data_IF_629124821073
#
_entry.id   IF_629124821073
#
_cell.length_a   1.000
_cell.length_b   1.000
_cell.length_c   1.000
_cell.angle_alpha   90.00
_cell.angle_beta   90.00
_cell.angle_gamma   90.00
#
_symmetry.space_group_name_H-M   'P 1'
#
loop_
_entity.id
_entity.type
_entity.pdbx_description
1 polymer ?
#
# COMPACT_ATOMS: atom_id res chain seq x y z
N UNK A 1 6.84 -53.60 -17.27
CA UNK A 1 5.58 -52.98 -16.15
C UNK A 1 6.00 -51.31 -16.06
N UNK A 2 5.12 -50.15 -16.37
CA UNK A 2 5.48 -49.14 -16.70
C UNK A 2 4.85 -48.44 -14.90
N UNK A 3 5.92 -48.24 -14.44
CA UNK A 3 5.38 -48.43 -12.80
C UNK A 3 4.93 -46.44 -12.54
N UNK A 4 3.51 -46.73 -11.79
CA UNK A 4 2.53 -45.58 -11.83
C UNK A 4 2.88 -44.91 -10.45
N UNK A 5 3.78 -43.63 -10.89
CA UNK A 5 4.14 -42.63 -10.18
C UNK A 5 3.07 -42.22 -8.77
N UNK A 6 3.31 -42.83 -7.93
CA UNK A 6 2.49 -42.43 -6.31
C UNK A 6 2.64 -41.52 -5.52
N UNK A 7 3.49 -41.04 -5.37
CA UNK A 7 4.05 -40.23 -4.37
C UNK A 7 5.17 -38.96 -4.96
N UNK A 8 5.29 -38.15 -4.34
CA UNK A 8 6.67 -37.12 -4.88
C UNK A 8 6.93 -35.98 -3.57
N UNK A 9 8.18 -36.39 -3.33
CA UNK A 9 9.09 -35.42 -2.54
C UNK A 9 9.39 -33.76 -2.63
N UNK A 10 8.41 -33.51 -2.15
CA UNK A 10 8.91 -31.46 -1.86
C UNK A 10 9.80 -31.07 -1.50
N UNK A 11 10.26 -30.24 -1.54
CA UNK A 11 11.32 -29.26 -1.34
C UNK A 11 11.80 -28.97 0.47
N UNK A 12 10.51 -29.32 1.08
CA UNK A 12 10.88 -28.69 2.48
C UNK A 12 10.90 -30.27 3.36
N UNK A 13 11.16 -31.72 2.19
CA UNK A 13 11.46 -33.05 2.61
C UNK A 13 9.78 -33.92 2.89
N UNK A 14 8.59 -32.89 2.59
CA UNK A 14 7.19 -33.69 2.90
C UNK A 14 6.93 -34.86 1.77
N UNK A 15 6.07 -35.90 2.12
CA UNK A 15 5.77 -36.15 0.84
C UNK A 15 4.33 -36.35 1.10
N UNK A 16 4.46 -36.10 -0.26
CA UNK A 16 2.77 -35.89 -1.08
C UNK A 16 1.90 -36.62 -1.97
N UNK A 17 1.20 -36.50 -2.29
CA UNK A 17 0.64 -37.29 -3.45
C UNK A 17 1.13 -36.61 -4.95
N UNK A 18 1.43 -37.70 -5.76
CA UNK A 18 1.66 -36.95 -7.37
C UNK A 18 0.64 -36.64 -8.20
N UNK A 19 0.37 -35.82 -8.83
CA UNK A 19 -0.53 -34.78 -9.24
C UNK A 19 0.02 -34.63 -10.76
N UNK A 20 -0.25 -35.24 -11.75
CA UNK A 20 0.01 -34.87 -13.09
C UNK A 20 -0.35 -33.67 -13.53
N UNK A 21 -1.83 -33.13 -13.42
CA UNK A 21 -2.46 -32.33 -13.45
C UNK A 21 -1.07 -30.63 -13.12
N UNK A 22 -0.90 -30.77 -11.72
CA UNK A 22 -0.03 -29.60 -11.28
C UNK A 22 1.14 -29.26 -12.50
N UNK A 23 1.64 -30.64 -12.97
CA UNK A 23 2.42 -30.14 -14.43
C UNK A 23 1.54 -29.66 -15.30
N UNK A 24 0.75 -30.20 -16.10
CA UNK A 24 -0.18 -29.64 -17.00
C UNK A 24 -0.51 -28.00 -16.78
N UNK A 25 -0.71 -27.92 -15.84
CA UNK A 25 -1.16 -26.55 -15.43
C UNK A 25 0.13 -25.22 -15.35
N UNK A 26 1.37 -25.66 -15.19
CA UNK A 26 2.47 -25.20 -14.63
C UNK A 26 2.88 -25.30 -16.28
N UNK A 27 2.81 -25.72 -17.40
CA UNK A 27 3.42 -25.46 -18.59
C UNK A 27 2.14 -24.43 -19.14
N UNK A 28 0.90 -24.67 -18.86
CA UNK A 28 0.01 -23.93 -19.32
C UNK A 28 -0.14 -22.82 -18.86
N UNK A 29 0.29 -22.33 -17.82
CA UNK A 29 0.58 -20.93 -17.55
C UNK A 29 1.78 -20.49 -18.07
N UNK A 30 3.09 -21.16 -18.06
CA UNK A 30 3.85 -20.53 -18.84
C UNK A 30 3.68 -20.49 -20.28
N UNK A 31 2.78 -21.44 -20.91
CA UNK A 31 1.83 -21.04 -22.57
C UNK A 31 1.48 -19.82 -22.38
N UNK A 32 0.36 -19.64 -21.36
CA UNK A 32 -0.66 -18.05 -21.95
C UNK A 32 0.54 -16.79 -21.50
N UNK A 33 1.66 -17.12 -20.04
CA UNK A 33 2.47 -16.11 -20.56
C UNK A 33 3.43 -15.64 -21.67
N UNK A 34 3.59 -16.50 -22.75
CA UNK A 34 3.58 -15.91 -24.15
C UNK A 34 2.70 -15.78 -25.02
N UNK A 35 1.09 -16.11 -24.79
CA UNK A 35 0.70 -15.81 -25.96
C UNK A 35 -0.65 -17.39 -26.36
N UNK A 36 0.07 -18.79 -25.64
CA UNK A 36 -0.78 -19.71 -26.22
C UNK A 36 -1.85 -19.83 -25.53
N UNK A 37 -3.15 -20.29 -25.78
CA UNK A 37 -4.40 -20.58 -25.36
C UNK A 37 -4.81 -22.05 -25.44
N UNK A 38 -3.96 -23.27 -26.11
CA UNK A 38 -4.25 -24.29 -26.08
C UNK A 38 -3.95 -25.22 -24.86
N UNK A 39 -4.59 -25.53 -24.15
CA UNK A 39 -4.37 -26.13 -23.20
C UNK A 39 -4.18 -27.89 -23.46
N UNK A 40 -4.53 -28.24 -24.17
CA UNK A 40 -4.52 -29.79 -25.26
C UNK A 40 -3.13 -29.96 -25.04
N UNK A 41 -2.31 -29.17 -25.80
CA UNK A 41 -0.69 -29.32 -25.89
C UNK A 41 -0.24 -29.23 -24.58
N UNK A 42 -0.15 -28.94 -23.71
CA UNK A 42 0.10 -28.53 -21.73
C UNK A 42 0.00 -30.02 -21.54
N UNK A 43 -1.38 -30.77 -21.82
CA UNK A 43 -1.64 -31.47 -21.67
C UNK A 43 -0.92 -33.09 -22.32
N UNK A 44 -0.58 -32.97 -23.61
CA UNK A 44 0.23 -33.85 -23.80
C UNK A 44 1.51 -33.81 -23.58
N UNK A 45 1.71 -32.58 -23.29
CA UNK A 45 3.47 -32.28 -22.85
C UNK A 45 3.52 -33.09 -21.50
N UNK A 46 3.04 -32.79 -20.65
CA UNK A 46 2.69 -33.42 -19.28
C UNK A 46 2.88 -34.50 -19.28
N UNK A 47 1.85 -35.31 -20.09
CA UNK A 47 2.18 -37.09 -20.85
C UNK A 47 3.43 -37.66 -20.59
N UNK A 48 3.40 -36.68 -21.76
CA UNK A 48 5.30 -37.24 -21.69
C UNK A 48 6.46 -36.44 -20.68
N UNK A 49 6.56 -36.07 -20.18
CA UNK A 49 7.29 -35.79 -18.88
C UNK A 49 6.74 -36.73 -18.17
N UNK A 50 5.29 -36.86 -17.80
CA UNK A 50 5.12 -38.56 -16.92
C UNK A 50 5.96 -39.52 -17.52
N UNK A 51 5.50 -40.04 -18.86
CA UNK A 51 6.11 -40.85 -19.28
C UNK A 51 8.16 -41.08 -19.04
N UNK A 52 8.43 -39.79 -19.24
CA UNK A 52 10.36 -39.74 -19.00
C UNK A 52 10.30 -40.13 -18.02
N UNK A 53 9.13 -39.17 -17.10
CA UNK A 53 10.10 -39.65 -15.34
C UNK A 53 9.73 -41.13 -15.05
N UNK A 54 8.74 -41.52 -15.13
CA UNK A 54 8.54 -43.31 -15.49
C UNK A 54 9.71 -43.98 -15.29
N UNK A 55 10.11 -43.71 -17.07
CA UNK A 55 11.57 -44.14 -16.88
C UNK A 55 12.96 -43.86 -16.50
N UNK A 56 13.29 -42.70 -15.85
CA UNK A 56 14.45 -42.70 -15.30
C UNK A 56 14.07 -43.19 -13.85
N UNK A 57 12.92 -43.39 -13.13
CA UNK A 57 12.79 -43.90 -12.02
C UNK A 57 13.15 -45.28 -11.44
N UNK A 58 13.60 -45.37 -10.42
CA UNK A 58 14.10 -47.13 -9.90
C UNK A 58 12.72 -47.78 -9.08
N UNK A 59 12.46 -48.85 -9.17
CA UNK A 59 11.63 -49.52 -8.33
C UNK A 59 11.77 -48.82 -6.36
N UNK A 60 10.62 -48.27 -6.20
CA UNK A 60 10.93 -47.38 -5.01
C UNK A 60 11.26 -46.00 -4.55
N UNK A 61 11.63 -45.52 -6.05
CA UNK A 61 12.25 -44.30 -5.87
C UNK A 61 11.26 -43.33 -6.05
N UNK A 62 11.31 -41.96 -5.33
CA UNK A 62 10.13 -41.10 -4.95
C UNK A 62 10.66 -40.14 -5.69
N UNK A 63 10.20 -39.40 -6.87
CA UNK A 63 10.67 -38.33 -7.56
C UNK A 63 10.77 -37.21 -6.74
N UNK A 64 11.67 -36.04 -6.93
CA UNK A 64 11.74 -34.64 -6.82
C UNK A 64 10.94 -34.07 -7.29
N UNK A 65 10.31 -32.41 -6.62
CA UNK A 65 10.20 -31.81 -7.56
C UNK A 65 10.85 -31.11 -8.75
N UNK A 66 12.32 -30.78 -8.17
CA UNK A 66 12.92 -30.54 -9.21
C UNK A 66 13.63 -31.18 -10.77
N UNK A 67 13.29 -32.64 -10.22
CA UNK A 67 13.88 -33.83 -11.49
C UNK A 67 12.55 -33.66 -11.88
N UNK A 68 11.18 -33.09 -11.73
CA UNK A 68 9.92 -33.12 -12.46
C UNK A 68 10.09 -31.49 -13.13
N UNK A 69 10.31 -30.76 -12.51
CA UNK A 69 10.55 -29.19 -13.45
C UNK A 69 11.95 -29.43 -14.08
N UNK A 70 12.94 -30.22 -13.90
CA UNK A 70 14.32 -30.41 -14.89
C UNK A 70 13.54 -31.23 -16.50
N UNK A 71 12.54 -31.92 -15.97
CA UNK A 71 12.11 -32.81 -17.22
C UNK A 71 11.14 -32.07 -17.78
N UNK A 72 10.24 -31.04 -17.07
CA UNK A 72 9.61 -30.27 -18.08
C UNK A 72 10.18 -28.94 -18.85
N UNK A 73 11.19 -28.62 -18.39
CA UNK A 73 12.05 -27.87 -19.39
C UNK A 73 12.79 -28.48 -20.64
N UNK A 74 12.87 -30.26 -20.38
CA UNK A 74 13.84 -30.86 -21.46
C UNK A 74 13.07 -30.97 -21.93
N UNK A 75 11.78 -31.53 -21.46
CA UNK A 75 10.10 -31.48 -23.07
C UNK A 75 9.76 -30.10 -23.75
N UNK A 76 10.05 -29.52 -23.39
CA UNK A 76 9.69 -28.05 -23.76
C UNK A 76 10.32 -27.76 -25.14
N UNK A 77 11.64 -27.88 -24.45
CA UNK A 77 13.15 -27.71 -25.43
C UNK A 77 12.45 -29.00 -26.72
N UNK A 78 12.73 -30.28 -26.28
CA UNK A 78 12.68 -30.78 -27.79
C UNK A 78 12.13 -31.33 -28.31
N UNK A 79 10.05 -30.58 -27.87
CA UNK A 79 9.24 -30.18 -28.66
C UNK A 79 8.96 -29.03 -29.06
N UNK A 80 10.04 -28.17 -29.38
CA UNK A 80 10.38 -26.66 -30.07
C UNK A 80 9.47 -25.54 -29.26
N UNK A 81 9.06 -25.75 -28.34
CA UNK A 81 8.23 -24.92 -27.67
C UNK A 81 9.39 -24.10 -26.54
N UNK A 82 10.39 -23.07 -27.61
CA UNK A 82 10.89 -22.30 -27.02
C UNK A 82 11.09 -21.29 -25.90
N UNK A 83 9.75 -20.50 -26.63
CA UNK A 83 9.06 -19.58 -26.00
C UNK A 83 8.62 -19.65 -24.36
N UNK A 84 7.97 -20.95 -24.94
CA UNK A 84 7.19 -21.52 -23.35
C UNK A 84 8.31 -21.73 -22.47
N UNK A 85 9.25 -22.91 -22.89
CA UNK A 85 10.58 -23.11 -22.08
C UNK A 85 11.46 -21.76 -21.04
N UNK A 86 11.17 -20.89 -22.05
CA UNK A 86 12.10 -19.70 -21.47
C UNK A 86 11.32 -19.11 -20.30
N UNK A 87 10.12 -18.71 -20.69
CA UNK A 87 9.13 -18.14 -19.76
C UNK A 87 9.32 -19.10 -18.86
N UNK A 88 8.64 -20.35 -18.40
CA UNK A 88 9.00 -21.60 -17.39
C UNK A 88 10.33 -21.38 -16.61
N UNK A 89 11.27 -21.44 -17.40
CA UNK A 89 12.61 -21.23 -16.62
C UNK A 89 12.63 -20.03 -15.78
N UNK A 90 12.06 -18.78 -16.63
CA UNK A 90 12.14 -17.96 -15.81
C UNK A 90 11.25 -16.99 -14.53
N UNK A 91 9.69 -17.88 -14.53
CA UNK A 91 9.21 -17.98 -13.34
C UNK A 91 10.01 -19.00 -12.55
N UNK A 92 10.07 -20.03 -12.58
CA UNK A 92 10.97 -20.97 -11.76
C UNK A 92 12.05 -19.94 -11.27
N UNK A 93 12.89 -19.26 -11.98
CA UNK A 93 14.08 -18.55 -11.15
C UNK A 93 12.97 -17.59 -10.36
N UNK A 94 12.26 -16.43 -10.53
CA UNK A 94 12.05 -15.67 -10.00
C UNK A 94 11.48 -15.99 -8.74
N UNK A 95 10.56 -17.47 -8.64
CA UNK A 95 10.02 -18.00 -7.45
C UNK A 95 11.02 -18.65 -6.60
N UNK A 96 12.21 -19.29 -7.26
CA UNK A 96 13.77 -19.40 -6.22
C UNK A 96 14.09 -18.71 -5.36
N UNK A 97 13.77 -17.08 -6.21
CA UNK A 97 14.17 -15.70 -5.66
C UNK A 97 13.25 -15.41 -4.61
N UNK A 98 12.38 -15.14 -4.97
CA UNK A 98 11.34 -15.27 -3.87
C UNK A 98 11.60 -15.84 -2.63
N UNK A 99 11.43 -16.88 -2.54
CA UNK A 99 11.79 -17.93 -1.70
C UNK A 99 12.95 -17.83 -0.58
N UNK A 100 13.81 -17.51 -1.52
CA UNK A 100 15.07 -17.60 -1.22
C UNK A 100 15.06 -15.60 -0.04
N UNK A 101 14.90 -14.69 -0.97
CA UNK A 101 14.58 -13.89 -0.07
C UNK A 101 13.39 -13.95 1.40
N UNK A 102 12.09 -14.68 0.81
CA UNK A 102 11.74 -15.04 2.05
C UNK A 102 11.94 -15.25 3.34
N UNK A 103 13.26 -16.82 2.76
CA UNK A 103 13.61 -17.34 3.81
C UNK A 103 15.03 -16.24 4.73
N UNK A 104 15.41 -15.83 3.63
CA UNK A 104 16.22 -14.95 4.34
C UNK A 104 16.19 -13.52 5.17
N UNK A 105 14.85 -13.26 5.44
CA UNK A 105 14.03 -11.89 5.66
C UNK A 105 13.94 -13.02 6.72
N UNK A 106 13.55 -14.29 7.20
CA UNK A 106 12.99 -15.24 8.55
C UNK A 106 11.55 -14.76 8.75
N UNK A 107 10.62 -14.43 7.88
CA UNK A 107 9.45 -13.44 7.99
C UNK A 107 8.47 -14.67 8.26
N UNK A 108 7.48 -15.20 8.70
CA UNK A 108 6.86 -15.82 8.92
C UNK A 108 5.40 -15.42 7.79
N UNK A 109 4.98 -15.86 6.47
CA UNK A 109 4.05 -15.39 5.91
C UNK A 109 2.74 -16.03 5.41
N UNK A 110 1.49 -16.27 6.76
CA UNK A 110 1.14 -17.51 6.11
C UNK A 110 -0.45 -16.52 4.95
N UNK A 111 -0.09 -15.18 5.16
CA UNK A 111 -1.17 -14.26 3.65
C UNK A 111 -0.50 -14.89 2.44
N UNK A 112 0.50 -15.47 2.37
CA UNK A 112 1.26 -15.55 1.10
C UNK A 112 1.64 -14.44 -0.06
N UNK A 113 1.86 -13.36 1.07
CA UNK A 113 1.64 -12.03 0.45
C UNK A 113 3.59 -11.83 -1.01
N UNK A 114 3.10 -11.12 -1.64
CA UNK A 114 4.29 -10.68 -2.55
C UNK A 114 5.61 -10.11 -2.08
N UNK A 115 6.86 -10.50 -2.43
CA UNK A 115 7.83 -10.46 -1.92
C UNK A 115 7.66 -8.85 -1.75
N UNK A 116 7.61 -7.99 -2.54
CA UNK A 116 8.31 -6.45 -2.33
C UNK A 116 6.85 -6.08 -1.16
N UNK A 117 5.95 -6.34 -0.90
CA UNK A 117 5.14 -6.22 0.07
C UNK A 117 5.92 -6.62 1.30
N UNK A 118 6.59 -7.97 1.63
CA UNK A 118 7.19 -8.89 2.61
C UNK A 118 8.31 -7.91 3.03
N UNK A 119 9.12 -7.37 1.69
CA UNK A 119 10.38 -6.52 1.98
C UNK A 119 10.17 -5.55 2.74
N UNK A 120 8.95 -4.43 2.25
CA UNK A 120 8.41 -3.26 3.32
C UNK A 120 8.16 -3.83 4.49
N UNK A 121 7.37 -4.87 4.87
CA UNK A 121 6.73 -4.90 6.62
C UNK A 121 7.36 -5.11 7.23
N UNK A 122 8.49 -6.03 6.49
CA UNK A 122 10.12 -6.48 6.65
C UNK A 122 10.64 -5.53 7.59
N UNK A 123 10.94 -4.18 6.28
CA UNK A 123 11.92 -3.87 6.45
C UNK A 123 11.33 -2.36 8.13
N UNK A 124 10.14 -2.07 7.90
CA UNK A 124 8.82 -1.03 8.79
C UNK A 124 8.34 -1.47 9.76
N UNK A 125 7.59 -2.57 9.40
CA UNK A 125 6.08 -3.05 10.15
C UNK A 125 6.24 -4.18 11.52
N UNK A 126 6.47 -5.44 10.76
CA UNK A 126 6.88 -6.61 11.42
C UNK A 126 7.92 -6.02 12.96
N UNK A 127 7.11 -6.42 13.63
CA UNK A 127 8.21 -6.30 15.51
C UNK A 127 9.54 -7.29 14.72
N UNK A 128 10.54 -6.29 15.62
CA UNK A 128 11.87 -7.04 15.94
C UNK A 128 12.11 -7.15 16.83
N UNK A 129 12.94 -8.03 17.85
CA UNK A 129 13.94 -7.92 18.97
C UNK A 129 15.04 -6.64 19.20
N UNK A 130 15.47 -6.70 20.51
CA UNK A 130 16.62 -5.88 20.51
C UNK A 130 17.91 -5.97 19.54
N UNK A 131 17.71 -7.24 18.92
CA UNK A 131 18.77 -7.46 17.81
C UNK A 131 18.47 -7.33 16.11
N UNK A 132 16.91 -7.16 16.28
CA UNK A 132 16.65 -6.55 15.00
C UNK A 132 16.13 -7.84 14.25
N UNK A 133 16.17 -9.06 15.03
CA UNK A 133 15.75 -10.10 14.37
C UNK A 133 14.11 -10.02 14.26
N UNK A 134 13.38 -10.09 12.90
CA UNK A 134 11.79 -10.57 12.62
C UNK A 134 11.13 -11.50 13.93
N UNK A 135 10.14 -10.99 14.85
CA UNK A 135 9.42 -11.95 16.22
C UNK A 135 8.00 -11.98 15.85
N UNK A 136 7.32 -10.99 14.55
CA UNK A 136 6.14 -11.18 14.00
C UNK A 136 6.03 -11.65 12.88
N UNK A 137 4.75 -12.91 12.55
CA UNK A 137 4.25 -12.98 11.39
C UNK A 137 3.57 -11.75 10.52
N UNK A 138 3.46 -12.07 9.66
CA UNK A 138 2.17 -11.31 8.92
C UNK A 138 0.68 -10.85 9.36
N UNK A 139 0.60 -12.45 9.58
CA UNK A 139 -1.17 -12.62 10.29
C UNK A 139 -1.03 -11.99 11.90
N UNK A 140 -0.14 -12.30 12.67
CA UNK A 140 0.24 -11.94 13.66
C UNK A 140 0.48 -10.30 13.63
N UNK A 141 1.07 -9.82 13.04
CA UNK A 141 0.68 -7.89 12.44
C UNK A 141 -0.56 -7.43 12.69
N UNK A 142 -1.10 -7.97 11.29
CA UNK A 142 -2.66 -7.75 11.09
C UNK A 142 -3.52 -7.81 12.43
N UNK A 143 -3.40 -9.53 13.59
CA UNK A 143 -4.14 -9.26 14.77
C UNK A 143 -3.65 -8.52 15.76
N UNK A 144 -2.65 -7.94 15.93
CA UNK A 144 -2.02 -6.76 16.82
C UNK A 144 -3.12 -5.65 16.59
N UNK A 145 -3.00 -5.11 15.42
CA UNK A 145 -3.68 -4.18 14.99
C UNK A 145 -5.08 -4.50 15.19
N UNK A 146 -5.56 -5.03 14.58
CA UNK A 146 -7.04 -5.19 14.87
C UNK A 146 -7.63 -5.33 16.13
N UNK A 147 -6.60 -6.38 17.01
CA UNK A 147 -7.15 -6.32 18.66
C UNK A 147 -7.14 -4.87 19.15
N UNK A 148 -5.89 -3.98 18.56
CA UNK A 148 -6.02 -2.42 19.18
C UNK A 148 -6.82 -1.17 19.10
N UNK A 149 -6.97 -1.64 17.99
CA UNK A 149 -8.30 -0.56 17.51
C UNK A 149 -9.50 -1.34 18.27
N UNK A 150 -10.03 -2.74 18.31
CA UNK A 150 -11.32 -2.88 18.46
C UNK A 150 -11.52 -2.46 20.45
N UNK A 151 -10.14 -2.78 21.07
CA UNK A 151 -10.04 -2.79 22.11
C UNK A 151 -10.30 -1.34 22.39
N UNK A 152 -10.33 -0.22 21.87
CA UNK A 152 -11.21 1.04 21.87
C UNK A 152 -12.22 0.95 22.32
N UNK A 153 -12.80 0.20 21.72
CA UNK A 153 -14.44 0.22 22.35
C UNK A 153 -14.85 -0.06 23.52
N UNK A 154 -14.08 -0.93 24.71
CA UNK A 154 -14.13 -1.14 25.89
C UNK A 154 -14.58 0.34 26.68
N UNK A 155 -13.78 1.69 26.35
CA UNK A 155 -13.61 3.18 26.75
C UNK A 155 -15.58 3.39 26.14
N UNK A 156 -15.50 3.22 25.55
CA UNK A 156 -17.23 3.38 24.83
C UNK A 156 -18.44 2.08 26.05
N UNK A 157 -17.86 1.63 26.90
CA UNK A 157 -18.92 0.49 27.62
C UNK A 157 -19.28 -0.83 26.57
N UNK A 158 -18.55 -1.10 25.51
CA UNK A 158 -18.60 -2.49 25.08
C UNK A 158 -18.48 -3.50 25.98
N UNK A 159 -19.26 -4.49 25.49
CA UNK A 159 -19.04 -5.92 26.35
C UNK A 159 -17.60 -7.10 25.60
N UNK A 160 -17.13 -7.47 26.34
CA UNK A 160 -16.34 -8.59 25.08
C UNK A 160 -16.76 -9.28 23.88
N UNK A 161 -17.66 -9.34 23.93
CA UNK A 161 -18.06 -10.40 22.57
C UNK A 161 -18.36 -9.54 21.34
N UNK A 162 -18.41 -8.15 21.80
CA UNK A 162 -18.42 -6.91 20.74
C UNK A 162 -16.95 -6.62 20.41
N UNK A 163 -16.17 -6.24 21.15
CA UNK A 163 -14.92 -6.53 21.01
C UNK A 163 -13.97 -7.56 20.24
N UNK A 164 -14.45 -8.61 20.69
CA UNK A 164 -13.70 -9.65 19.85
C UNK A 164 -14.80 -10.00 18.33
N UNK A 165 -15.58 -9.40 18.32
CA UNK A 165 -16.32 -9.77 17.05
C UNK A 165 -15.65 -8.48 15.90
N UNK A 166 -15.70 -7.41 16.59
CA UNK A 166 -14.86 -6.29 16.10
C UNK A 166 -13.71 -6.69 15.37
N UNK A 167 -12.62 -7.22 16.12
CA UNK A 167 -11.34 -7.78 15.58
C UNK A 167 -11.32 -8.66 15.09
N UNK A 168 -12.37 -9.69 15.11
CA UNK A 168 -12.73 -10.36 13.71
C UNK A 168 -12.28 -9.65 12.28
N UNK A 169 -13.52 -8.92 12.60
CA UNK A 169 -14.30 -7.76 11.41
C UNK A 169 -12.60 -7.30 10.63
N UNK A 170 -12.10 -6.79 11.73
CA UNK A 170 -10.65 -5.94 11.29
C UNK A 170 -9.69 -6.53 10.63
N UNK A 171 -9.33 -7.72 11.87
CA UNK A 171 -8.56 -9.01 10.95
C UNK A 171 -8.88 -9.14 9.46
N UNK A 172 -10.29 -9.89 9.19
CA UNK A 172 -10.85 -9.95 7.97
C UNK A 172 -10.49 -8.79 6.77
N UNK A 173 -10.96 -7.52 7.16
CA UNK A 173 -11.10 -6.34 5.88
C UNK A 173 -9.45 -6.40 5.78
N UNK A 174 -8.40 -6.52 7.08
CA UNK A 174 -7.32 -5.78 6.63
C UNK A 174 -6.23 -7.60 5.96
N UNK A 175 -6.91 -8.73 6.21
CA UNK A 175 -6.22 -9.69 5.53
C UNK A 175 -6.66 -10.11 4.05
N UNK A 176 -8.07 -9.61 3.68
CA UNK A 176 -8.45 -9.74 2.32
C UNK A 176 -7.98 -8.39 1.56
N UNK A 177 -7.42 -7.39 2.29
CA UNK A 177 -6.69 -6.44 1.60
C UNK A 177 -8.00 -5.37 1.51
N UNK A 178 -9.60 -5.51 1.85
CA UNK A 178 -10.28 -4.50 1.58
C UNK A 178 -10.13 -3.21 2.34
N UNK A 179 -9.34 -3.12 3.15
CA UNK A 179 -9.03 -1.50 4.22
C UNK A 179 -7.49 -1.84 4.63
N UNK A 180 -6.85 -1.07 4.36
CA UNK A 180 -5.46 -0.75 5.33
C UNK A 180 -5.55 0.50 6.14
N UNK A 181 -5.04 0.46 7.61
CA UNK A 181 -4.63 1.84 7.90
C UNK A 181 -3.66 2.29 7.62
N UNK A 182 -3.73 3.96 8.06
CA UNK A 182 -2.54 4.68 7.65
C UNK A 182 -0.95 3.52 7.96
N UNK A 183 0.53 4.32 7.92
CA UNK A 183 1.29 3.53 8.42
C UNK A 183 1.59 3.54 9.30
N UNK A 184 1.20 4.77 10.30
CA UNK A 184 1.48 4.76 11.55
C UNK A 184 0.53 3.71 12.45
N UNK A 185 -0.27 3.74 12.50
CA UNK A 185 -1.16 2.64 13.08
C UNK A 185 -1.02 0.96 12.88
N UNK A 186 -0.42 0.59 11.42
CA UNK A 186 0.00 -0.60 11.40
C UNK A 186 1.75 -0.78 12.15
N UNK A 187 2.21 0.20 12.25
CA UNK A 187 3.81 0.05 12.77
C UNK A 187 3.20 -0.05 14.12
N UNK A 188 2.45 0.97 14.76
CA UNK A 188 2.53 1.15 16.14
C UNK A 188 1.26 0.84 17.42
N UNK A 189 0.02 0.18 16.12
CA UNK A 189 -1.05 -0.09 17.40
C UNK A 189 -0.42 -0.93 18.33
N UNK A 190 -1.28 -1.14 19.02
CA UNK A 190 -0.62 -2.70 20.38
C UNK A 190 0.81 -2.40 20.37
N UNK A 191 1.73 -1.79 20.22
CA UNK A 191 3.09 -1.58 21.20
C UNK A 191 3.01 -0.49 22.20
N UNK A 192 3.75 -1.34 23.18
CA UNK A 192 3.90 -0.61 24.70
C UNK A 192 4.05 0.68 24.28
N UNK A 193 4.55 1.05 23.31
CA UNK A 193 5.86 2.81 23.69
C UNK A 193 4.42 4.13 23.57
N UNK A 194 3.93 3.96 23.39
CA UNK A 194 2.65 4.71 23.20
C UNK A 194 3.27 5.87 21.70
N UNK A 195 3.57 5.06 20.95
CA UNK A 195 3.51 5.95 19.40
C UNK A 195 2.57 6.08 18.97
N UNK A 196 2.66 7.43 17.70
CA UNK A 196 1.51 7.80 17.42
C UNK A 196 1.15 6.83 16.30
N UNK A 197 -0.78 6.78 16.29
CA UNK A 197 -1.48 5.97 15.05
C UNK A 197 -1.39 7.20 13.88
N UNK A 198 -1.56 8.26 14.12
CA UNK A 198 -2.07 9.53 13.55
C UNK A 198 -0.52 9.71 12.85
N UNK A 199 -0.73 10.35 11.53
CA UNK A 199 0.59 10.82 10.73
C UNK A 199 0.49 12.09 10.25
N UNK A 200 -0.70 13.29 10.24
CA UNK A 200 -0.75 14.36 9.79
C UNK A 200 -1.08 14.88 10.73
N UNK A 201 -0.52 16.33 11.33
CA UNK A 201 -0.68 17.11 12.06
C UNK A 201 -0.92 18.32 12.14
N UNK A 202 -2.11 19.36 12.20
CA UNK A 202 -1.79 20.83 12.12
C UNK A 202 -2.09 21.48 13.14
N UNK A 203 -0.63 22.02 13.13
CA UNK A 203 0.29 22.99 14.10
C UNK A 203 -0.88 24.66 14.20
N UNK A 204 -1.00 25.10 14.95
CA UNK A 204 -1.29 26.70 14.58
C UNK A 204 -0.43 27.71 15.06
N UNK A 205 0.04 28.46 14.25
CA UNK A 205 0.76 29.36 14.80
C UNK A 205 0.50 30.74 14.70
N UNK A 206 0.59 31.38 15.69
CA UNK A 206 0.20 32.80 16.85
C UNK A 206 1.01 33.89 15.88
N UNK A 207 1.06 35.11 15.84
CA UNK A 207 1.47 36.41 15.53
C UNK A 207 2.17 36.72 16.66
N UNK A 208 2.94 35.81 17.60
CA UNK A 208 3.61 36.30 18.50
C UNK A 208 5.13 34.99 19.05
N UNK A 209 5.96 35.81 19.73
CA UNK A 209 7.59 34.91 19.80
C UNK A 209 6.68 33.57 20.33
N UNK A 210 6.19 33.57 21.75
CA UNK A 210 5.83 32.63 22.35
C UNK A 210 5.05 31.40 21.84
N UNK A 211 3.84 32.07 20.85
CA UNK A 211 3.37 31.04 20.28
C UNK A 211 4.19 30.19 18.86
N UNK A 212 5.25 30.73 18.02
CA UNK A 212 6.19 30.46 17.06
C UNK A 212 7.10 29.34 18.16
N UNK A 213 7.84 29.41 19.54
CA UNK A 213 8.17 28.57 19.98
C UNK A 213 7.41 27.18 20.44
N UNK A 214 6.41 27.88 20.93
CA UNK A 214 5.34 26.61 21.30
C UNK A 214 5.24 25.92 19.89
N UNK A 215 4.79 26.45 18.97
CA UNK A 215 3.89 25.69 17.81
C UNK A 215 5.76 24.75 17.36
N UNK A 216 7.03 25.42 17.04
CA UNK A 216 8.16 24.53 17.00
C UNK A 216 8.57 23.17 18.26
N UNK A 217 8.06 23.43 19.80
CA UNK A 217 7.84 22.73 20.77
C UNK A 217 7.24 21.56 20.09
N UNK A 218 5.96 21.79 19.75
CA UNK A 218 5.26 20.99 19.82
C UNK A 218 5.53 19.83 18.49
N UNK A 219 6.15 20.46 17.54
CA UNK A 219 6.63 20.16 16.12
C UNK A 219 7.22 19.21 16.20
N UNK A 220 8.56 19.71 17.02
CA UNK A 220 9.30 18.57 17.55
C UNK A 220 9.09 17.55 18.26
N UNK A 221 8.32 17.65 19.37
CA UNK A 221 7.38 16.23 19.50
C UNK A 221 6.63 15.38 18.64
N UNK A 222 5.77 16.08 17.21
CA UNK A 222 4.85 15.50 16.85
C UNK A 222 5.80 14.51 15.80
N UNK A 223 7.09 15.14 15.04
CA UNK A 223 7.79 14.84 14.29
C UNK A 223 8.56 13.91 15.08
N UNK A 224 9.21 13.48 16.43
CA UNK A 224 9.76 12.70 16.97
C UNK A 224 9.24 11.21 17.19
N UNK A 225 7.50 11.44 16.99
CA UNK A 225 6.68 10.70 17.32
C UNK A 225 6.38 9.79 15.89
N UNK A 226 7.61 10.51 14.39
CA UNK A 226 7.05 9.83 12.99
C UNK A 226 5.81 10.70 12.79
N UNK A 227 5.12 11.77 13.25
CA UNK A 227 4.57 12.67 12.62
C UNK A 227 4.86 13.85 11.73
N UNK A 228 3.97 13.89 10.41
CA UNK A 228 4.04 15.36 9.85
C UNK A 228 3.37 16.61 10.36
N UNK A 229 3.89 17.25 10.22
CA UNK A 229 3.58 18.92 10.63
C UNK A 229 2.98 19.81 9.22
N UNK A 230 1.46 20.32 9.38
CA UNK A 230 1.30 21.37 8.52
C UNK A 230 1.30 22.78 9.18
N UNK A 231 1.26 23.87 8.66
CA UNK A 231 0.79 25.25 9.47
C UNK A 231 -0.59 25.45 8.95
N UNK A 232 -1.25 25.72 9.73
CA UNK A 232 -2.95 25.55 10.12
C UNK A 232 -3.25 27.34 9.42
N UNK A 233 -2.32 28.34 9.24
CA UNK A 233 -2.26 29.24 8.96
C UNK A 233 -1.68 29.88 7.41
N UNK A 234 -2.00 28.89 6.59
CA UNK A 234 -1.13 29.49 5.15
C UNK A 234 -1.38 30.74 5.10
N UNK A 235 -0.72 31.94 4.66
CA UNK A 235 -0.79 33.19 4.38
C UNK A 235 -0.56 32.98 3.33
N UNK A 236 -1.31 34.08 2.68
CA UNK A 236 -1.40 34.21 1.14
C UNK A 236 -0.11 35.15 0.78
N UNK A 237 0.51 34.52 -0.20
CA UNK A 237 1.28 35.45 -0.66
C UNK A 237 1.34 36.31 -1.81
N UNK A 238 0.76 37.17 -2.23
CA UNK A 238 0.19 37.87 -3.60
C UNK A 238 0.64 39.42 -3.45
N UNK A 239 0.80 40.07 -4.90
CA UNK A 239 1.39 40.88 -5.84
C UNK A 239 0.08 41.59 -6.19
N UNK A 240 -0.20 42.89 -5.31
CA UNK A 240 -0.58 43.96 -5.69
C UNK A 240 -0.24 45.45 -5.48
N UNK A 241 -0.56 45.41 -6.96
CA UNK A 241 0.03 46.99 -7.66
C UNK A 241 1.33 46.82 -7.10
N UNK A 242 2.32 46.39 -7.65
CA UNK A 242 3.63 46.51 -7.94
C UNK A 242 4.37 45.75 -5.72
N UNK A 243 3.63 45.91 -5.14
CA UNK A 243 3.66 45.23 -3.98
C UNK A 243 3.46 43.75 -3.29
N UNK A 244 4.34 42.91 -2.79
CA UNK A 244 4.21 41.68 -1.72
C UNK A 244 3.11 42.08 -0.66
N UNK A 245 2.57 41.38 -1.01
CA UNK A 245 1.69 41.52 0.70
C UNK A 245 1.49 39.66 1.28
N UNK A 246 1.85 39.50 2.38
CA UNK A 246 1.71 38.63 3.20
C UNK A 246 0.32 38.84 4.41
N UNK A 247 -0.79 38.01 3.69
CA UNK A 247 -2.19 38.28 4.36
C UNK A 247 -3.01 36.96 4.98
N UNK A 248 -3.47 36.52 6.14
CA UNK A 248 -4.17 35.41 6.16
C UNK A 248 -5.89 35.35 5.30
N UNK A 249 -5.77 34.14 4.49
CA UNK A 249 -6.77 34.42 3.75
C UNK A 249 -8.37 34.82 4.48
N UNK A 250 -8.90 34.89 5.75
CA UNK A 250 -9.98 35.59 6.08
C UNK A 250 -9.35 37.15 6.42
N UNK A 251 -8.30 37.54 6.33
CA UNK A 251 -7.97 38.91 6.48
C UNK A 251 -7.87 39.99 5.07
N UNK A 252 -7.57 38.65 3.91
CA UNK A 252 -8.05 39.51 2.63
C UNK A 252 -9.15 39.32 2.28
N UNK A 253 -10.05 38.24 2.69
CA UNK A 253 -11.91 38.33 2.70
C UNK A 253 -12.53 39.70 3.43
N UNK A 254 -12.24 39.75 4.13
CA UNK A 254 -12.85 41.11 5.30
C UNK A 254 -12.40 42.12 4.28
N UNK A 255 -11.47 42.56 3.91
CA UNK A 255 -10.88 43.82 3.46
C UNK A 255 -11.61 43.82 1.73
N UNK A 256 -11.74 42.47 1.39
CA UNK A 256 -12.27 42.33 -0.09
C UNK A 256 -13.84 42.24 0.08
N UNK A 257 -14.41 42.33 1.39
CA UNK A 257 -16.16 41.90 1.14
C UNK A 257 -17.40 42.76 0.67
N UNK A 258 -16.83 43.38 0.08
CA UNK A 258 -17.06 44.88 -0.78
C UNK A 258 -17.55 44.47 -2.56
N UNK A 259 -17.04 43.08 -2.61
CA UNK A 259 -16.97 42.35 -3.68
C UNK A 259 -18.05 41.02 -3.44
N UNK A 260 -18.30 40.85 -2.20
CA UNK A 260 -19.03 39.33 -1.85
C UNK A 260 -20.11 39.10 -3.03
N UNK A 261 -20.58 37.79 -3.16
CA UNK A 261 -21.54 37.27 -4.09
C UNK A 261 -21.77 36.06 -3.46
N UNK A 262 -23.20 35.17 -3.47
CA UNK A 262 -23.58 34.66 -3.26
C UNK A 262 -23.91 33.11 -4.13
N UNK A 263 -23.32 32.26 -3.99
CA UNK A 263 -23.40 30.64 -5.08
C UNK A 263 -24.95 30.40 -4.31
N UNK A 264 -26.19 30.39 -4.67
CA UNK A 264 -27.12 29.22 -3.93
C UNK A 264 -27.19 27.91 -4.07
N UNK A 265 -26.37 27.22 -5.54
CA UNK A 265 -26.09 26.04 -6.39
C UNK A 265 -25.79 25.51 -4.75
N UNK A 266 -23.92 25.82 -4.07
CA UNK A 266 -23.38 24.93 -3.29
C UNK A 266 -23.12 26.16 -2.01
N UNK A 267 -24.42 27.06 -1.76
CA UNK A 267 -25.21 27.58 -0.16
C UNK A 267 -23.72 28.23 0.18
N UNK A 268 -22.82 29.17 -0.75
CA UNK A 268 -21.71 29.64 -0.26
C UNK A 268 -21.54 31.12 -0.67
N UNK A 269 -20.69 32.02 0.27
CA UNK A 269 -20.25 32.75 -0.19
C UNK A 269 -19.04 33.02 -0.72
N UNK A 270 -19.24 34.14 -1.73
CA UNK A 270 -17.63 34.27 -2.35
C UNK A 270 -17.15 35.72 -2.72
N UNK A 271 -15.76 35.90 -3.31
CA UNK A 271 -15.16 37.38 -3.56
C UNK A 271 -14.86 37.03 -5.12
N UNK A 272 -14.89 38.03 -6.17
CA UNK A 272 -14.25 37.81 -7.22
C UNK A 272 -13.22 38.98 -6.89
N UNK A 273 -11.88 38.07 -7.35
CA UNK A 273 -10.70 38.68 -7.49
C UNK A 273 -10.14 38.82 -8.44
N UNK A 274 -10.76 38.54 -9.72
CA UNK A 274 -10.20 38.27 -11.09
C UNK A 274 -9.76 39.58 -11.40
N UNK A 275 -10.22 41.03 -10.87
CA UNK A 275 -9.35 42.00 -11.33
C UNK A 275 -8.28 42.50 -10.10
N UNK A 276 -7.64 41.53 -9.72
CA UNK A 276 -6.48 41.36 -8.66
C UNK A 276 -5.47 40.16 -9.48
N UNK A 277 -4.21 40.67 -9.20
CA UNK A 277 -2.88 40.00 -9.44
C UNK A 277 -2.64 38.88 -8.22
N UNK A 278 -3.50 38.34 -7.78
CA UNK A 278 -3.16 36.97 -7.15
C UNK A 278 -2.84 35.78 -8.19
N UNK A 279 -1.85 35.31 -7.67
CA UNK A 279 -1.44 33.85 -7.81
C UNK A 279 -0.85 33.01 -7.39
N UNK A 280 -1.08 31.49 -7.51
CA UNK A 280 -0.87 30.14 -6.66
C UNK A 280 -0.24 29.41 -7.43
N UNK A 281 0.61 29.18 -7.13
CA UNK A 281 1.92 28.12 -7.58
C UNK A 281 1.07 26.40 -7.12
N UNK A 282 1.39 25.34 -8.44
CA UNK A 282 1.07 23.82 -8.15
C UNK A 282 1.83 23.50 -9.00
N UNK A 283 2.45 22.54 -8.70
CA UNK A 283 3.49 21.19 -9.12
C UNK A 283 2.24 20.52 -10.18
N UNK A 284 2.52 20.76 -11.31
CA UNK A 284 1.92 19.84 -12.78
C UNK A 284 2.68 18.31 -12.78
N UNK A 285 2.02 17.39 -12.07
CA UNK A 285 2.77 16.14 -12.27
C UNK A 285 2.74 15.37 -13.02
N UNK A 286 2.38 15.70 -14.21
CA UNK A 286 2.19 15.54 -16.00
C UNK A 286 3.40 16.31 -16.54
N UNK A 287 3.67 17.64 -16.73
CA UNK A 287 4.24 17.86 -17.07
C UNK A 287 5.89 18.64 -16.61
N UNK A 288 5.79 18.01 -14.84
CA UNK A 288 6.76 18.48 -14.15
C UNK A 288 7.12 19.98 -13.84
N UNK A 289 6.19 20.88 -14.41
CA UNK A 289 6.55 22.23 -14.24
C UNK A 289 5.66 22.60 -13.34
N UNK A 290 6.74 23.92 -12.89
CA UNK A 290 5.50 24.88 -11.40
C UNK A 290 4.59 25.58 -12.55
N UNK A 291 2.82 25.54 -11.91
CA UNK A 291 1.79 25.64 -12.54
C UNK A 291 1.51 27.09 -11.87
N UNK A 292 1.33 27.98 -13.13
CA UNK A 292 1.03 29.59 -12.40
C UNK A 292 -0.36 30.01 -12.60
N UNK A 293 -1.01 29.74 -11.56
CA UNK A 293 -2.58 29.90 -11.53
C UNK A 293 -2.88 30.84 -11.27
N UNK A 294 -3.75 31.87 -11.90
CA UNK A 294 -4.34 32.84 -11.63
C UNK A 294 -5.92 32.98 -10.80
N UNK A 295 -5.79 33.53 -9.11
CA UNK A 295 -6.85 33.01 -8.51
C UNK A 295 -8.43 33.91 -9.48
N UNK A 296 -8.90 33.41 -9.61
CA UNK A 296 -10.86 33.67 -9.92
C UNK A 296 -11.41 34.24 -8.91
N UNK A 297 -11.77 33.07 -7.78
CA UNK A 297 -12.61 33.45 -6.93
C UNK A 297 -12.19 32.92 -5.62
N UNK A 298 -12.47 33.53 -4.12
CA UNK A 298 -12.14 32.76 -3.24
C UNK A 298 -13.36 32.86 -2.19
N UNK A 299 -13.42 31.67 -2.10
CA UNK A 299 -15.11 31.02 -1.22
C UNK A 299 -14.56 31.27 0.01
N UNK A 300 -16.05 31.41 0.74
CA UNK A 300 -16.31 31.39 2.13
C UNK A 300 -17.06 30.35 2.86
N UNK A 301 -16.68 29.39 3.27
CA UNK A 301 -17.83 28.25 3.98
C UNK A 301 -18.03 28.62 5.12
N UNK A 302 -19.44 28.48 5.91
CA UNK A 302 -19.21 28.37 7.22
C UNK A 302 -19.88 27.00 7.89
N UNK A 303 -18.76 26.52 8.24
CA UNK A 303 -19.91 25.15 8.78
C UNK A 303 -20.49 24.73 9.91
N UNK A 304 -20.64 23.63 9.96
CA UNK A 304 -22.05 24.07 11.33
C UNK A 304 -21.39 23.94 12.86
N UNK A 305 -19.95 23.63 13.17
CA UNK A 305 -19.74 24.44 14.42
C UNK A 305 -19.50 25.84 14.24
N UNK A 306 -19.62 26.17 13.22
CA UNK A 306 -19.44 28.15 13.48
C UNK A 306 -18.14 28.66 12.92
N UNK A 307 -17.32 27.84 12.42
CA UNK A 307 -15.62 27.64 11.69
C UNK A 307 -16.37 28.03 10.49
N UNK A 308 -15.21 29.37 10.09
CA UNK A 308 -15.26 29.83 8.66
C UNK A 308 -14.32 29.13 8.42
N UNK A 309 -14.25 28.55 6.51
CA UNK A 309 -13.21 27.68 5.78
C UNK A 309 -13.01 28.70 4.34
N UNK A 310 -12.41 28.76 3.67
CA UNK A 310 -11.89 29.38 2.63
C UNK A 310 -11.28 28.72 1.97
N UNK A 311 -11.35 28.99 0.59
CA UNK A 311 -11.15 27.92 -0.62
C UNK A 311 -11.21 28.81 -1.74
N UNK A 312 -9.80 28.76 -2.56
CA UNK A 312 -9.02 29.50 -3.70
C UNK A 312 -9.42 28.78 -5.02
N UNK A 313 -9.86 29.47 -6.24
CA UNK A 313 -10.15 28.58 -7.33
C UNK A 313 -9.01 29.05 -8.15
N UNK A 314 -8.43 28.34 -9.09
CA UNK A 314 -7.76 29.31 -9.92
C UNK A 314 -8.36 29.23 -11.54
N UNK A 315 -8.26 29.87 -12.17
CA UNK A 315 -8.29 29.88 -13.84
C UNK A 315 -7.87 28.10 -14.52
N UNK A 316 -6.72 27.72 -13.78
CA UNK A 316 -6.50 26.52 -13.89
C UNK A 316 -7.30 25.21 -13.48
N UNK A 317 -7.85 25.52 -12.49
CA UNK A 317 -8.88 24.71 -11.94
C UNK A 317 -8.25 24.20 -10.26
N UNK A 318 -7.18 24.50 -10.35
CA UNK A 318 -6.29 24.41 -9.05
C UNK A 318 -7.31 25.12 -7.71
N UNK A 319 -7.84 24.13 -6.84
CA UNK A 319 -8.35 24.46 -5.83
C UNK A 319 -7.25 24.14 -4.33
N UNK A 320 -7.45 25.14 -3.52
CA UNK A 320 -6.57 25.44 -2.16
C UNK A 320 -7.43 25.57 -0.93
#
# INVERSE_FOLDING_TARGET
>A
MLMTISKIKKRDGRIVDFEPEKITNAIFKAAQAVGGKDRTIAEKLSKQVVELLEKQLKPGDIPTVEQVQDLVEKVLVENGHYKTAKAYILYRQKRAEARRIKAMLGVEDELKLPTNALLILAARYLRKDVNGKIIESTGQMFRRVAKAIAEVERMYGKDEEYIKSLEEEFYRMMTNLEFLPNSPTLMNAGVPDGLNLSACFVIPVEDSIESIFDALKVMAIVQKSGGGCVDGRAKLVFENDGEFHVLSMSRFYEKNRHKEFYDGEFNRHGIDVRDKRIFVFSFDPKTKELARGKVQFIWKYVLSNGEEKHEIKTNKGTKI
#
